data_IF_063702379050
#
_entry.id   IF_063702379050
#
_cell.length_a   1.000
_cell.length_b   1.000
_cell.length_c   1.000
_cell.angle_alpha   90.00
_cell.angle_beta   90.00
_cell.angle_gamma   90.00
#
_symmetry.space_group_name_H-M   'P 1'
#
loop_
_entity.id
_entity.type
_entity.pdbx_description
1 polymer ?
#
# COMPACT_ATOMS: atom_id res chain seq x y z
N UNK A 1 17.92 8.25 14.93
CA UNK A 1 16.33 8.16 14.85
C UNK A 1 16.10 7.65 13.46
N UNK A 2 15.89 5.95 13.52
CA UNK A 2 15.26 5.36 12.62
C UNK A 2 15.32 4.10 12.91
N UNK A 3 14.08 3.88 13.64
CA UNK A 3 13.82 2.54 14.23
C UNK A 3 12.91 2.20 12.94
N UNK A 4 13.80 1.32 12.19
CA UNK A 4 13.87 -0.22 11.32
C UNK A 4 13.51 -1.01 12.73
N UNK A 5 12.01 -1.57 13.23
CA UNK A 5 11.59 -2.23 13.71
C UNK A 5 11.18 -3.26 13.02
N UNK A 6 11.39 -4.81 13.03
CA UNK A 6 10.75 -5.44 12.72
C UNK A 6 8.79 -5.70 12.54
N UNK A 7 7.95 -4.78 12.11
CA UNK A 7 6.52 -5.07 11.97
C UNK A 7 6.27 -4.94 10.92
N UNK A 8 4.95 -6.20 10.08
CA UNK A 8 4.19 -5.57 9.16
C UNK A 8 3.85 -4.68 8.95
N UNK A 9 4.45 -3.58 8.74
CA UNK A 9 3.81 -1.89 8.64
C UNK A 9 3.25 -2.03 7.56
N UNK A 10 2.05 -1.56 7.93
CA UNK A 10 0.57 -1.63 7.30
C UNK A 10 0.44 0.34 7.06
N UNK A 11 1.09 0.59 5.71
CA UNK A 11 0.73 2.03 5.18
C UNK A 11 -1.10 2.06 4.90
N UNK A 12 -1.56 3.61 5.12
CA UNK A 12 -2.95 3.85 4.72
C UNK A 12 -2.58 3.72 3.65
N UNK A 13 -4.08 4.59 2.85
CA UNK A 13 -4.48 4.54 1.50
C UNK A 13 -3.35 6.14 1.06
N UNK A 14 -3.26 7.03 2.09
CA UNK A 14 -2.80 8.13 1.68
C UNK A 14 -1.43 8.08 2.42
N UNK A 15 -0.66 7.18 2.45
CA UNK A 15 1.23 6.90 2.18
C UNK A 15 1.02 6.00 0.77
N UNK A 16 0.38 5.32 0.26
CA UNK A 16 0.24 4.47 -0.43
C UNK A 16 0.69 5.58 -1.79
N UNK A 17 -0.17 7.00 -1.92
CA UNK A 17 -0.93 7.75 -2.63
C UNK A 17 0.39 8.44 -2.63
N UNK A 18 1.20 8.64 -1.28
CA UNK A 18 2.31 9.56 -1.36
C UNK A 18 3.65 8.48 -2.14
N UNK A 19 3.61 7.71 -1.95
CA UNK A 19 4.61 6.28 -2.20
C UNK A 19 4.62 6.23 -3.79
N UNK A 20 3.45 6.06 -4.04
CA UNK A 20 3.54 6.13 -5.73
C UNK A 20 3.15 6.74 -6.57
N UNK A 21 2.29 7.81 -5.96
CA UNK A 21 2.40 9.40 -6.64
C UNK A 21 1.18 8.93 -7.23
N UNK A 22 0.35 7.66 -6.95
CA UNK A 22 -1.10 7.94 -7.86
C UNK A 22 -2.32 8.24 -7.04
N UNK A 23 -3.33 8.51 -8.11
CA UNK A 23 -4.89 9.22 -7.74
C UNK A 23 -5.01 8.31 -6.34
N UNK A 24 -5.88 8.53 -5.61
CA UNK A 24 -6.72 7.34 -4.49
C UNK A 24 -7.39 6.77 -4.86
N UNK A 25 -7.94 7.13 -6.73
CA UNK A 25 -8.74 6.27 -7.11
C UNK A 25 -8.07 5.00 -7.98
N UNK A 26 -6.65 5.35 -8.65
CA UNK A 26 -5.55 4.64 -9.19
C UNK A 26 -5.51 3.60 -8.39
N UNK A 27 -5.34 3.93 -6.90
CA UNK A 27 -4.91 3.15 -5.81
C UNK A 27 -6.07 1.85 -5.40
N UNK A 28 -6.84 2.67 -5.01
CA UNK A 28 -8.19 1.58 -5.20
C UNK A 28 -8.68 0.68 -6.46
N UNK A 29 -8.21 1.07 -7.84
CA UNK A 29 -8.26 0.43 -8.71
C UNK A 29 -7.41 -0.65 -8.53
N UNK A 30 -5.92 -0.64 -8.36
CA UNK A 30 -4.89 -1.69 -7.97
C UNK A 30 -5.09 -2.77 -7.56
N UNK A 31 -6.01 -2.26 -6.20
CA UNK A 31 -6.50 -2.96 -5.27
C UNK A 31 -7.73 -4.24 -5.54
N UNK A 32 -8.45 -3.60 -6.06
CA UNK A 32 -9.73 -4.33 -7.29
C UNK A 32 -8.92 -4.97 -8.20
N UNK A 33 -7.93 -4.61 -8.84
CA UNK A 33 -7.42 -5.45 -10.06
C UNK A 33 -6.48 -6.63 -9.27
N UNK A 34 -6.10 -6.79 -8.10
CA UNK A 34 -5.51 -7.87 -6.82
C UNK A 34 -4.00 -7.62 -7.06
N UNK A 35 -3.35 -6.22 -7.96
CA UNK A 35 -2.26 -5.87 -8.35
C UNK A 35 -1.53 -6.01 -6.90
N UNK A 36 -2.21 -5.69 -5.65
CA UNK A 36 -1.45 -4.88 -4.44
C UNK A 36 -2.97 -5.64 -3.09
N UNK A 37 -2.11 -6.61 -2.73
CA UNK A 37 -3.00 -6.92 -1.32
C UNK A 37 -3.28 -6.50 -0.60
N UNK A 38 -4.32 -5.44 -0.90
CA UNK A 38 -5.03 -4.84 0.61
C UNK A 38 -5.58 -5.50 1.83
N UNK A 39 -4.84 -4.98 3.28
CA UNK A 39 -6.19 -5.78 4.22
C UNK A 39 -7.15 -4.96 4.42
N UNK A 40 -8.30 -5.34 4.79
CA UNK A 40 -9.52 -4.30 4.96
C UNK A 40 -9.55 -4.86 6.11
N UNK A 41 -9.13 -3.33 7.01
CA UNK A 41 -9.81 -3.43 8.87
C UNK A 41 -11.53 -2.26 9.02
N UNK A 42 -11.72 -3.18 8.59
CA UNK A 42 -13.01 -2.77 8.82
C UNK A 42 -13.77 -1.96 7.92
N UNK A 43 -14.22 -0.57 7.86
CA UNK A 43 -14.15 0.52 6.45
C UNK A 43 -12.82 1.16 6.04
N UNK A 44 -11.72 0.84 6.92
CA UNK A 44 -10.27 1.46 6.11
C UNK A 44 -9.57 0.29 5.53
N UNK A 45 -9.15 0.40 4.31
CA UNK A 45 -8.13 -0.37 3.60
C UNK A 45 -6.51 -0.14 3.97
N UNK A 46 -6.12 -0.93 4.40
CA UNK A 46 -4.48 -0.76 4.75
C UNK A 46 -3.62 -1.87 3.83
N UNK A 47 -2.60 -1.34 3.22
CA UNK A 47 -1.80 -2.11 2.46
C UNK A 47 -0.56 -2.04 3.58
N UNK A 48 0.21 -3.49 3.53
CA UNK A 48 1.34 -4.04 3.52
C UNK A 48 2.68 -3.35 2.91
N UNK A 49 3.46 -2.71 3.42
CA UNK A 49 4.49 -1.87 2.80
C UNK A 49 5.54 -2.96 1.89
N UNK A 50 5.60 -4.32 2.14
CA UNK A 50 6.02 -5.02 1.32
C UNK A 50 5.44 -5.68 -0.12
N UNK A 51 3.91 -5.40 -0.27
CA UNK A 51 3.58 -5.34 -1.23
C UNK A 51 3.61 -3.44 -2.15
N UNK A 52 3.46 -2.52 -1.20
CA UNK A 52 3.67 -1.25 -1.58
C UNK A 52 5.03 -1.33 -2.31
N UNK A 53 6.33 -1.98 -1.75
CA UNK A 53 7.45 -1.77 -2.63
C UNK A 53 7.70 -3.26 -3.69
N UNK A 54 6.86 -4.05 -3.75
CA UNK A 54 6.66 -5.22 -4.70
C UNK A 54 6.43 -4.52 -6.04
N UNK A 55 4.99 -3.57 -5.80
CA UNK A 55 4.79 -2.48 -6.81
C UNK A 55 5.25 -1.52 -7.28
N UNK A 56 6.05 -1.01 -6.69
CA UNK A 56 7.36 0.22 -6.50
C UNK A 56 8.42 -0.24 -7.31
N UNK A 57 8.86 -1.72 -7.16
CA UNK A 57 10.07 -2.42 -8.15
C UNK A 57 9.47 -3.15 -9.28
N UNK A 58 8.67 -4.27 -9.47
CA UNK A 58 7.84 -4.68 -10.29
C UNK A 58 6.83 -4.28 -11.26
N UNK A 59 6.06 -2.97 -10.92
CA UNK A 59 4.85 -2.72 -11.37
C UNK A 59 3.95 -3.45 -11.18
N UNK A 60 2.90 -3.12 -11.60
CA UNK A 60 1.93 -3.95 -12.51
C UNK A 60 1.70 -3.52 -14.08
#
# INVERSE_FOLDING_TARGET
MTEQATSPQFADIQEVILATGLSRTMVYKLVRRGCVKAVRFGKSIRVPRTELERLLREGC
#
